data_IF_731466229854
#
_entry.id   IF_731466229854
#
_cell.length_a   1.000
_cell.length_b   1.000
_cell.length_c   1.000
_cell.angle_alpha   90.00
_cell.angle_beta   90.00
_cell.angle_gamma   90.00
#
_symmetry.space_group_name_H-M   'P 1'
#
loop_
_entity.id
_entity.type
_entity.pdbx_description
1 polymer ?
#
# COMPACT_ATOMS: atom_id res chain seq x y z
N UNK A 1 -0.81 -10.69 1.18
CA UNK A 1 -1.99 -9.97 2.16
C UNK A 1 -3.59 -9.76 1.31
N UNK A 2 -3.94 -10.16 1.99
CA UNK A 2 -5.55 -9.82 1.08
C UNK A 2 -6.49 -8.73 2.27
N UNK A 3 -7.04 -7.91 1.49
CA UNK A 3 -7.73 -7.03 2.06
C UNK A 3 -9.56 -7.42 1.39
N UNK A 4 -10.27 -7.08 2.72
CA UNK A 4 -11.75 -7.14 1.87
C UNK A 4 -12.03 -5.63 1.25
N UNK A 5 -13.13 -5.43 0.69
CA UNK A 5 -13.69 -3.90 0.23
C UNK A 5 -13.18 -3.27 1.27
N UNK A 6 -12.82 -2.09 1.03
CA UNK A 6 -12.46 -0.81 2.12
C UNK A 6 -11.41 -1.27 3.17
N UNK A 7 -11.04 -2.09 3.05
CA UNK A 7 -10.36 -2.50 4.14
C UNK A 7 -8.36 -2.00 4.06
N UNK A 8 -7.89 -1.15 4.81
CA UNK A 8 -6.72 -1.12 4.29
C UNK A 8 -5.78 -0.87 5.91
N UNK A 9 -4.66 -0.77 5.56
CA UNK A 9 -3.29 -0.57 6.57
C UNK A 9 -3.12 0.64 7.26
N UNK A 10 -2.46 0.65 8.00
CA UNK A 10 -2.19 2.00 8.68
C UNK A 10 -1.13 2.21 7.79
N UNK A 11 -0.94 3.87 8.32
CA UNK A 11 0.73 4.37 7.82
C UNK A 11 1.85 3.79 8.32
N UNK A 12 2.71 3.34 7.72
CA UNK A 12 3.97 2.84 8.00
C UNK A 12 5.16 2.83 6.94
N UNK A 13 5.92 2.88 7.38
CA UNK A 13 7.71 2.63 6.71
C UNK A 13 8.39 1.51 6.98
N UNK A 14 9.45 0.75 5.81
CA UNK A 14 9.82 0.00 5.86
C UNK A 14 11.84 0.58 5.85
N UNK A 15 12.55 -0.22 6.71
CA UNK A 15 13.81 0.02 6.98
C UNK A 15 14.18 -0.19 5.27
N UNK A 16 13.81 -1.09 4.21
CA UNK A 16 14.11 -1.19 3.15
C UNK A 16 13.16 -1.73 2.22
N UNK A 17 13.16 -1.31 1.24
CA UNK A 17 12.12 -1.65 -0.14
C UNK A 17 11.33 -2.49 0.50
N UNK A 18 10.29 -2.92 -0.24
CA UNK A 18 9.36 -4.19 -0.55
C UNK A 18 8.85 -3.71 -1.94
N UNK A 19 8.67 -4.82 -2.48
CA UNK A 19 7.92 -5.12 -3.30
C UNK A 19 6.30 -5.49 -3.16
N UNK A 20 5.40 -4.94 -3.86
CA UNK A 20 4.29 -5.52 -3.61
C UNK A 20 3.98 -5.56 -4.93
N UNK A 21 2.66 -7.07 -5.47
CA UNK A 21 3.11 -7.61 -6.28
C UNK A 21 1.34 -8.01 -6.35
N UNK A 22 0.70 -7.39 -7.31
CA UNK A 22 -1.11 -7.28 -7.36
C UNK A 22 -1.33 -8.77 -7.78
N UNK A 23 -1.96 -9.78 -6.73
CA UNK A 23 -2.61 -11.34 -7.53
C UNK A 23 -4.20 -11.17 -8.21
N UNK A 24 -4.95 -10.34 -6.98
CA UNK A 24 -6.48 -10.44 -7.04
C UNK A 24 -7.02 -8.73 -6.78
N UNK A 25 -7.85 -8.34 -7.61
CA UNK A 25 -9.02 -7.25 -7.30
C UNK A 25 -8.16 -6.10 -7.62
N UNK A 26 -7.76 -5.05 -7.10
CA UNK A 26 -7.68 -3.60 -7.38
C UNK A 26 -7.54 -3.31 -5.44
N UNK A 27 -6.52 -2.13 -5.75
CA UNK A 27 -6.55 -1.14 -4.68
C UNK A 27 -5.43 -0.30 -4.81
N UNK A 28 -4.56 0.41 -3.56
CA UNK A 28 -4.10 1.46 -3.57
C UNK A 28 -2.65 1.57 -2.88
N UNK A 29 -2.03 2.08 -2.72
CA UNK A 29 -0.65 2.13 -2.51
C UNK A 29 -0.44 4.10 -2.03
N UNK A 30 -0.91 4.27 -1.11
CA UNK A 30 -0.91 5.83 -0.82
C UNK A 30 0.39 6.31 -0.28
N UNK A 31 0.66 7.44 -0.80
CA UNK A 31 2.11 8.33 -0.02
C UNK A 31 1.45 9.71 0.72
N UNK A 32 2.59 10.09 1.55
CA UNK A 32 2.88 11.39 2.38
C UNK A 32 1.98 12.73 1.36
N UNK A 33 2.63 12.78 0.50
CA UNK A 33 2.54 13.60 -0.71
C UNK A 33 1.65 13.58 -1.13
N UNK A 34 0.63 12.65 -0.99
CA UNK A 34 -0.53 12.76 -1.61
C UNK A 34 -0.84 11.68 -2.89
N UNK A 35 0.57 11.22 -3.48
CA UNK A 35 0.61 10.74 -4.98
C UNK A 35 -0.19 9.42 -4.29
N UNK A 36 -1.07 8.44 -5.41
CA UNK A 36 -1.88 7.32 -5.03
C UNK A 36 -1.13 6.17 -6.52
N UNK A 37 -0.87 5.35 -6.25
CA UNK A 37 -0.61 4.69 -7.36
C UNK A 37 -1.84 3.45 -7.02
N UNK A 38 -2.70 2.82 -8.20
CA UNK A 38 -3.73 1.94 -8.34
C UNK A 38 -2.65 0.54 -8.46
N UNK A 39 -2.92 -0.43 -7.55
CA UNK A 39 -2.45 -1.66 -8.09
C UNK A 39 -3.48 -2.93 -8.72
N UNK A 40 -3.33 -3.48 -9.35
CA UNK A 40 -4.10 -4.44 -9.94
C UNK A 40 -3.31 -6.15 -9.97
N UNK A 41 -3.91 -6.94 -10.14
CA UNK A 41 -3.48 -8.56 -10.45
C UNK A 41 -2.29 -8.19 -11.53
N UNK A 42 -1.23 -8.48 -11.21
CA UNK A 42 -0.01 -8.94 -12.79
C UNK A 42 0.20 -7.32 -12.42
N UNK A 43 0.45 -6.13 -11.06
CA UNK A 43 1.36 -4.75 -11.98
C UNK A 43 1.75 -5.31 -10.36
N UNK A 44 3.38 -4.25 -10.45
CA UNK A 44 4.21 -4.76 -9.33
C UNK A 44 4.39 -3.03 -8.85
N UNK A 45 4.31 -2.67 -7.76
CA UNK A 45 4.72 -1.49 -7.06
C UNK A 45 5.85 -1.43 -6.30
N UNK A 46 7.23 -0.73 -5.94
CA UNK A 46 7.93 -0.77 -5.27
C UNK A 46 8.22 0.29 -4.48
N UNK A 47 7.69 0.43 -3.21
CA UNK A 47 7.95 1.56 -2.21
C UNK A 47 9.53 1.60 -1.66
N UNK A 48 10.10 2.75 -1.90
CA UNK A 48 11.54 3.01 -1.45
C UNK A 48 11.80 2.77 0.11
N UNK A 49 12.56 2.59 0.40
CA UNK A 49 13.20 2.32 1.87
C UNK A 49 12.88 3.87 2.39
N UNK A 50 11.96 3.71 3.65
CA UNK A 50 11.85 5.03 4.25
C UNK A 50 10.63 5.58 4.25
N UNK A 51 10.19 5.62 3.19
CA UNK A 51 8.82 5.82 2.46
C UNK A 51 7.90 5.99 3.15
N UNK A 52 6.74 6.70 4.27
CA UNK A 52 5.91 6.45 4.76
C UNK A 52 4.78 6.32 3.69
N UNK A 53 3.61 4.69 3.99
CA UNK A 53 2.91 4.73 2.89
C UNK A 53 1.86 3.55 3.27
N UNK A 54 1.01 3.44 2.85
CA UNK A 54 -0.38 2.82 3.40
C UNK A 54 -0.91 1.93 1.83
N UNK A 55 -1.18 0.94 1.74
CA UNK A 55 -2.02 -0.14 1.17
C UNK A 55 -3.49 -0.49 1.47
N UNK A 56 -4.26 -0.75 0.65
CA UNK A 56 -5.76 -1.13 0.94
C UNK A 56 -6.81 -1.77 -0.53
N UNK A 57 -7.67 -2.22 0.05
CA UNK A 57 -8.54 -2.43 -1.08
C UNK A 57 -9.20 -1.05 -1.54
N UNK A 58 -9.67 -1.25 -3.46
CA UNK A 58 -10.60 -0.28 -3.22
C UNK A 58 -11.86 -0.54 -2.51
N UNK A 59 -13.28 0.21 -2.37
CA UNK A 59 -14.34 0.47 -1.78
C UNK A 59 -15.22 -0.64 -2.49
N UNK A 60 -15.05 -1.17 -3.89
CA UNK A 60 -16.17 -1.97 -4.42
C UNK A 60 -15.31 -3.31 -4.55
N UNK A 61 -14.27 -3.70 -4.58
CA UNK A 61 -13.56 -4.39 -4.81
C UNK A 61 -12.53 -5.31 -3.51
N UNK A 62 -12.48 -6.97 -3.88
CA UNK A 62 -11.10 -6.84 -2.91
C UNK A 62 -9.75 -6.74 -3.71
N UNK A 63 -8.98 -6.80 -2.56
CA UNK A 63 -7.68 -6.50 -3.43
C UNK A 63 -6.50 -7.78 -2.39
N UNK A 64 -5.92 -8.48 -3.41
CA UNK A 64 -5.01 -9.75 -2.42
C UNK A 64 -3.28 -9.40 -3.52
N UNK A 65 -2.19 -8.86 -2.81
CA UNK A 65 -0.75 -8.58 -3.23
C UNK A 65 -0.06 -9.56 -2.28
N UNK A 66 1.36 -10.01 -3.23
CA UNK A 66 2.53 -10.34 -2.41
C UNK A 66 3.19 -9.49 -1.91
N UNK A 67 3.82 -9.82 -1.08
CA UNK A 67 4.42 -8.30 -0.18
C UNK A 67 5.86 -9.68 -0.26
N UNK A 68 7.07 -8.75 -0.99
CA UNK A 68 8.26 -9.42 -0.41
C UNK A 68 9.55 -8.25 0.20
N UNK A 69 9.82 -8.67 0.92
CA UNK A 69 10.26 -7.75 2.31
C UNK A 69 11.63 -8.73 2.68
N UNK A 70 12.84 -7.86 2.58
CA UNK A 70 13.78 -8.05 3.79
C UNK A 70 13.80 -7.88 4.97
N UNK A 71 14.38 -8.33 5.60
CA UNK A 71 14.72 -7.85 7.14
C UNK A 71 16.02 -7.32 7.29
N UNK A 72 16.11 -6.52 8.39
CA UNK A 72 17.45 -6.23 8.71
C UNK A 72 18.75 -6.92 9.05
N UNK A 73 19.77 -6.22 9.07
CA UNK A 73 21.05 -7.00 8.93
C UNK A 73 21.34 -7.77 9.94
N UNK A 74 20.51 -7.07 11.16
CA UNK A 74 19.81 -8.09 12.59
C UNK A 74 19.34 -8.93 12.48
N UNK A 75 18.15 -8.87 11.38
CA UNK A 75 17.48 -9.63 11.84
C UNK A 75 16.20 -9.72 12.41
N UNK A 76 16.17 -7.98 12.38
CA UNK A 76 15.01 -7.63 12.96
C UNK A 76 13.66 -6.89 11.79
N UNK A 77 12.70 -6.70 11.86
CA UNK A 77 11.38 -6.40 11.70
C UNK A 77 11.78 -5.07 11.35
N UNK A 78 11.77 -4.56 9.55
CA UNK A 78 12.16 -3.43 9.12
C UNK A 78 10.61 -2.36 9.58
N UNK A 79 9.53 -3.16 9.52
CA UNK A 79 8.91 -2.40 9.74
C UNK A 79 8.09 -1.43 10.45
N UNK A 80 7.67 -0.47 10.43
CA UNK A 80 7.70 0.98 11.76
C UNK A 80 6.16 1.05 10.93
N UNK A 81 5.28 0.92 11.81
CA UNK A 81 3.69 0.63 12.05
C UNK A 81 3.59 2.32 12.66
N UNK A 82 2.27 3.20 12.07
CA UNK A 82 2.31 4.41 12.32
C UNK A 82 0.70 4.31 12.72
N UNK A 83 0.09 5.80 12.57
CA UNK A 83 -1.34 6.30 12.99
C UNK A 83 -2.30 5.68 11.69
N UNK A 84 -3.44 4.98 12.06
CA UNK A 84 -4.15 5.19 10.53
C UNK A 84 -4.69 6.12 9.52
N UNK A 85 -5.36 5.21 8.80
CA UNK A 85 -5.18 6.33 7.30
C UNK A 85 -6.41 6.86 7.61
N UNK A 86 -6.77 8.22 7.86
CA UNK A 86 -8.19 8.72 7.45
C UNK A 86 -9.16 8.55 6.41
N UNK A 87 -10.62 8.64 7.25
CA UNK A 87 -11.77 8.31 5.85
C UNK A 87 -11.48 9.20 5.02
N UNK A 88 -11.10 10.71 4.87
CA UNK A 88 -10.83 11.40 3.78
C UNK A 88 -9.53 10.98 3.12
N UNK A 89 -8.39 10.39 3.85
CA UNK A 89 -7.17 9.82 3.01
C UNK A 89 -7.67 8.56 1.47
N UNK A 90 -8.38 7.90 2.71
CA UNK A 90 -8.92 7.07 1.51
C UNK A 90 -9.65 7.32 0.44
N UNK A 91 -10.76 8.12 0.67
CA UNK A 91 -11.49 8.65 0.12
C UNK A 91 -10.75 9.35 -1.88
N UNK A 92 -10.12 10.18 -0.49
CA UNK A 92 -9.02 11.05 -1.61
C UNK A 92 -8.27 9.78 -2.27
N UNK A 93 -7.60 9.04 -2.42
CA UNK A 93 -6.91 7.87 -2.97
C UNK A 93 -7.84 7.21 -4.31
N UNK A 94 -9.30 7.32 -3.77
CA UNK A 94 -10.00 7.47 -5.14
C UNK A 94 -9.99 8.02 -6.45
N UNK A 95 -9.79 9.63 -5.51
CA UNK A 95 -10.04 10.56 -6.87
C UNK A 95 -8.88 10.32 -7.57
N UNK A 96 -7.77 10.42 -6.82
CA UNK A 96 -6.12 10.30 -7.15
C UNK A 96 -5.77 9.28 -8.20
N UNK A 97 -6.38 8.85 -8.06
CA UNK A 97 -5.62 7.30 -8.32
C UNK A 97 -6.81 7.23 -10.14
N UNK A 98 -7.57 7.97 -9.91
CA UNK A 98 -8.14 7.73 -11.00
C UNK A 98 -7.51 8.89 -12.14
N UNK A 99 -7.35 10.07 -11.47
CA UNK A 99 -6.52 10.73 -12.14
C UNK A 99 -5.03 10.43 -13.06
N UNK A 100 -4.47 9.76 -12.48
CA UNK A 100 -3.22 9.34 -12.51
C UNK A 100 -3.00 8.73 -13.76
N UNK A 101 -4.18 8.24 -13.97
CA UNK A 101 -4.45 6.73 -15.22
C UNK A 101 -4.39 7.53 -16.45
#
# INVERSE_FOLDING_TARGET
MRFTPGARSNWHSHDVGQTLHGVEGSGFVGTRDGRVVRIRAGETVWPPPGEEHWHGAADDTLMAHLALLDVNEDGSDPTRWLEPVTDEQYQAAHTSAGTTR
#
